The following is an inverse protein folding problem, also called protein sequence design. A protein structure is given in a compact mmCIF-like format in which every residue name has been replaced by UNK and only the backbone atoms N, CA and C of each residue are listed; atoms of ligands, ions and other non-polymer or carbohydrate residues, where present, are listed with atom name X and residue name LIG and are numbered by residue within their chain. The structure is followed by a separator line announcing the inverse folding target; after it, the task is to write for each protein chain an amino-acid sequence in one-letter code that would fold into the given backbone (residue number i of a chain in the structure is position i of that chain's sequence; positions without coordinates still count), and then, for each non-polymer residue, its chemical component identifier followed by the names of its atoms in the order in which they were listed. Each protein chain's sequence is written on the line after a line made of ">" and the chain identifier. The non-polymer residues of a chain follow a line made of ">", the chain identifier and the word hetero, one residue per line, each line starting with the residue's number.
data_IF_935289680347
#
_entry.id   IF_935289680347
#
_cell.length_a   1.000
_cell.length_b   1.000
_cell.length_c   1.000
_cell.angle_alpha   90.00
_cell.angle_beta   90.00
_cell.angle_gamma   90.00
#
_symmetry.space_group_name_H-M   'P 1'
#
loop_
_entity.id
_entity.type
_entity.pdbx_description
1 polymer ?
#
# COMPACT_ATOMS: atom_id res chain seq x y z
N UNK A 1 4.09 -17.89 -0.10
CA UNK A 1 4.16 -16.68 -0.84
C UNK A 1 3.44 -15.57 0.14
N UNK A 2 2.58 -16.16 1.03
CA UNK A 2 2.04 -14.87 1.92
C UNK A 2 2.97 -14.60 3.10
N UNK A 3 2.91 -13.49 3.23
CA UNK A 3 3.53 -13.26 4.46
C UNK A 3 3.21 -13.31 5.86
N UNK A 4 3.63 -14.69 6.39
CA UNK A 4 2.93 -15.17 7.49
C UNK A 4 2.91 -14.52 8.34
N UNK A 5 1.72 -13.87 9.00
CA UNK A 5 1.79 -12.99 10.63
C UNK A 5 1.29 -11.66 9.81
N UNK A 6 1.92 -11.04 8.59
CA UNK A 6 1.55 -9.56 8.08
C UNK A 6 0.02 -8.86 8.29
N UNK A 7 -0.78 -9.47 8.66
CA UNK A 7 -2.08 -9.07 9.04
C UNK A 7 -2.14 -8.46 9.97
N UNK A 8 -1.34 -8.98 11.32
CA UNK A 8 -1.24 -8.77 12.62
C UNK A 8 -0.36 -7.28 12.47
N UNK A 9 0.09 -6.79 11.34
CA UNK A 9 0.66 -5.42 11.18
C UNK A 9 -0.34 -4.27 11.14
N UNK A 10 -1.56 -4.98 10.42
CA UNK A 10 -2.41 -3.71 9.58
C UNK A 10 -3.52 -3.88 10.36
N UNK A 11 -3.62 -4.32 11.43
CA UNK A 11 -5.52 -4.75 12.15
C UNK A 11 -5.04 -4.28 13.84
N UNK A 12 -6.62 -4.18 14.15
CA UNK A 12 -6.05 -3.86 15.53
C UNK A 12 -6.04 -2.61 15.63
N UNK A 13 -5.19 -2.47 16.71
CA UNK A 13 -4.39 -1.40 17.46
C UNK A 13 -3.06 -1.07 16.54
N UNK A 14 -2.72 -1.90 15.89
CA UNK A 14 -1.34 -1.88 15.11
C UNK A 14 -1.64 -1.05 13.73
N UNK A 15 -2.49 -1.09 13.34
CA UNK A 15 -2.90 -0.32 11.69
C UNK A 15 -2.98 1.57 12.08
N UNK A 16 -2.59 2.19 13.07
CA UNK A 16 -2.40 3.35 13.50
C UNK A 16 -0.85 3.73 13.99
N UNK A 17 0.10 2.40 13.61
CA UNK A 17 1.10 3.05 14.45
C UNK A 17 2.77 3.02 13.38
N UNK A 18 2.96 4.32 13.77
CA UNK A 18 4.26 4.67 13.12
C UNK A 18 4.71 3.80 12.06
N UNK A 19 5.06 2.77 11.96
CA UNK A 19 5.65 1.59 11.39
C UNK A 19 5.12 1.47 10.41
N UNK A 20 2.89 1.56 10.09
CA UNK A 20 2.80 1.74 9.23
C UNK A 20 2.04 2.75 8.25
N UNK A 21 3.27 4.01 8.44
CA UNK A 21 2.73 5.27 8.13
C UNK A 21 4.09 5.91 7.28
N UNK A 22 3.91 6.37 6.44
CA UNK A 22 4.36 7.43 5.40
C UNK A 22 4.26 8.65 5.20
N UNK A 23 4.79 9.32 4.86
CA UNK A 23 4.33 10.91 4.42
C UNK A 23 4.98 11.24 3.30
N UNK A 24 3.63 11.04 2.31
CA UNK A 24 4.40 11.09 1.26
C UNK A 24 3.52 12.77 0.61
N UNK A 25 3.84 13.57 -0.85
CA UNK A 25 3.46 14.31 -1.04
C UNK A 25 2.20 14.09 -1.55
N UNK A 26 1.46 14.78 -2.32
CA UNK A 26 -0.13 14.75 -2.87
C UNK A 26 0.16 13.22 -4.08
N UNK A 27 0.87 14.05 -5.22
CA UNK A 27 1.03 13.33 -6.64
C UNK A 27 1.36 11.71 -5.72
N UNK A 28 2.72 11.64 -5.10
CA UNK A 28 3.10 10.15 -4.45
C UNK A 28 2.44 9.57 -3.34
N UNK A 29 1.36 10.05 -2.75
CA UNK A 29 0.43 9.80 -2.03
C UNK A 29 -0.40 9.06 -2.92
N UNK A 30 -1.05 9.44 -3.86
CA UNK A 30 -1.73 8.82 -5.26
C UNK A 30 -1.67 7.78 -5.42
N UNK A 31 -0.41 7.96 -6.19
CA UNK A 31 0.62 6.69 -6.82
C UNK A 31 0.69 5.95 -5.96
N UNK A 32 1.32 5.69 -4.71
CA UNK A 32 1.65 4.82 -3.55
C UNK A 32 0.02 3.85 -4.00
N UNK A 33 -1.23 4.84 -3.10
CA UNK A 33 -2.51 3.93 -2.96
C UNK A 33 -3.06 2.97 -4.42
N UNK A 34 -2.35 3.90 -5.68
CA UNK A 34 -3.15 3.32 -6.80
C UNK A 34 -1.57 2.01 -7.51
N UNK A 35 -0.54 1.85 -6.60
CA UNK A 35 0.47 0.81 -6.60
C UNK A 35 1.26 0.78 -8.01
N UNK A 36 1.06 2.18 -8.57
CA UNK A 36 1.77 3.00 -9.20
C UNK A 36 3.16 3.19 -8.85
N UNK A 37 3.72 3.55 -7.98
CA UNK A 37 4.75 3.52 -7.36
C UNK A 37 5.22 2.58 -6.64
N UNK A 38 6.26 2.18 -6.18
CA UNK A 38 7.20 0.72 -5.45
C UNK A 38 8.22 1.47 -4.78
N UNK A 39 8.19 0.27 -3.58
CA UNK A 39 9.60 0.71 -2.66
C UNK A 39 10.56 -0.68 -2.64
N UNK A 40 11.26 -0.74 -3.74
CA UNK A 40 12.11 -1.67 -3.90
C UNK A 40 12.83 -1.70 -2.81
N UNK A 41 13.63 -2.58 -1.81
CA UNK A 41 14.70 -2.42 -0.77
C UNK A 41 15.96 -2.90 -1.81
N UNK A 42 17.47 -2.17 -1.44
CA UNK A 42 18.66 -2.12 -1.31
C UNK A 42 18.83 -2.94 -0.23
N UNK A 43 19.79 -4.35 -0.95
CA UNK A 43 19.97 -5.68 -0.03
C UNK A 43 21.13 -4.59 1.05
N UNK A 44 21.45 -5.09 1.96
CA UNK A 44 22.87 -4.90 3.19
C UNK A 44 22.55 -3.48 3.33
N UNK A 45 20.93 -2.80 3.09
CA UNK A 45 20.93 -1.23 3.21
C UNK A 45 19.68 -1.17 4.15
N UNK A 46 19.70 -0.75 6.05
CA UNK A 46 18.83 -0.85 6.55
C UNK A 46 17.90 0.11 6.20
N UNK A 47 16.36 0.25 5.79
CA UNK A 47 15.69 1.20 5.84
C UNK A 47 15.80 1.93 4.34
N UNK A 48 16.81 1.33 3.80
CA UNK A 48 16.82 2.27 2.45
C UNK A 48 16.41 1.77 0.63
N UNK A 49 15.66 2.12 0.08
CA UNK A 49 14.97 1.94 -1.33
C UNK A 49 15.47 3.03 -2.22
N UNK A 50 15.13 1.93 -3.20
CA UNK A 50 15.20 2.36 -4.48
C UNK A 50 13.80 2.73 -4.71
N UNK A 51 13.33 3.94 -5.26
CA UNK A 51 11.83 4.27 -5.01
C UNK A 51 11.72 4.58 -7.00
N UNK A 52 10.50 3.81 -7.25
CA UNK A 52 10.43 3.80 -8.69
C UNK A 52 8.74 4.17 -9.11
N UNK A 53 8.65 3.96 -10.72
CA UNK A 53 7.54 3.98 -10.77
C UNK A 53 7.17 3.08 -12.02
N UNK A 54 5.79 2.71 -12.27
CA UNK A 54 5.99 2.07 -13.65
C UNK A 54 5.41 3.27 -15.24
N UNK A 55 5.31 4.10 -14.42
CA UNK A 55 5.67 5.16 -15.76
C UNK A 55 6.47 5.68 -15.91
N UNK A 56 6.36 6.15 -17.67
CA UNK A 56 6.95 6.69 -18.44
C UNK A 56 8.47 7.56 -17.88
N UNK A 57 9.51 7.28 -17.64
CA UNK A 57 10.59 8.24 -16.86
C UNK A 57 10.51 9.81 -17.29
N UNK A 58 10.17 10.18 -18.45
CA UNK A 58 8.95 11.82 -18.72
C UNK A 58 7.98 12.11 -17.74
N UNK A 59 7.18 11.37 -16.96
CA UNK A 59 6.16 11.37 -16.55
C UNK A 59 6.79 11.57 -14.99
N UNK A 60 7.56 10.73 -14.45
CA UNK A 60 8.18 10.85 -13.01
C UNK A 60 9.88 11.47 -13.61
N UNK A 61 10.26 13.02 -13.39
CA UNK A 61 11.33 12.99 -13.50
C UNK A 61 12.31 12.74 -12.42
N UNK A 62 11.65 12.85 -11.08
CA UNK A 62 12.29 12.72 -10.06
C UNK A 62 12.61 11.21 -9.47
N UNK A 63 12.09 10.40 -10.38
CA UNK A 63 12.19 8.87 -10.44
C UNK A 63 12.94 8.13 -11.68
N UNK A 64 13.88 6.89 -11.04
CA UNK A 64 14.08 6.41 -9.80
C UNK A 64 14.51 7.25 -8.85
N UNK A 65 14.75 7.10 -7.69
CA UNK A 65 15.70 7.95 -6.49
C UNK A 65 16.18 6.74 -5.26
N UNK A 66 17.16 7.01 -4.79
CA UNK A 66 17.53 6.21 -3.64
C UNK A 66 17.35 6.93 -2.32
N UNK A 67 16.58 6.17 -1.48
CA UNK A 67 15.89 7.36 -0.15
C UNK A 67 16.11 5.84 1.33
N UNK A 68 16.78 6.96 2.18
CA UNK A 68 16.68 6.07 3.26
C UNK A 68 15.62 6.57 4.07
N UNK A 69 14.89 5.65 4.71
CA UNK A 69 13.26 6.55 5.36
C UNK A 69 13.59 6.07 7.48
N UNK A 70 14.19 6.99 7.35
CA UNK A 70 14.70 7.96 8.69
C UNK A 70 13.16 8.68 9.53
N UNK A 71 12.83 9.21 9.96
CA UNK A 71 12.40 10.67 10.34
C UNK A 71 13.03 11.73 10.85
N UNK A 72 13.92 11.04 11.68
CA UNK A 72 14.99 11.72 12.89
C UNK A 72 16.67 11.27 12.82
N UNK A 73 17.48 11.95 13.03
CA UNK A 73 18.72 11.28 13.35
C UNK A 73 18.56 11.01 14.78
N UNK A 74 18.10 11.85 15.69
CA UNK A 74 17.49 10.97 16.82
C UNK A 74 16.85 9.29 16.94
N UNK A 75 16.05 8.83 15.61
CA UNK A 75 15.17 7.65 15.44
C UNK A 75 14.17 7.58 16.54
N UNK A 76 13.72 8.95 17.07
CA UNK A 76 12.75 8.49 18.48
C UNK A 76 11.45 8.12 17.64
N UNK A 77 11.33 8.10 16.61
CA UNK A 77 10.29 7.42 16.09
C UNK A 77 10.73 6.79 15.00
N UNK A 78 10.30 5.27 15.07
CA UNK A 78 10.17 3.76 14.44
C UNK A 78 10.07 4.50 12.26
N UNK A 79 11.11 3.93 11.77
CA UNK A 79 11.16 4.11 10.57
C UNK A 79 9.56 3.50 10.18
N UNK A 80 9.14 3.07 8.76
CA UNK A 80 8.05 2.37 8.08
C UNK A 80 8.87 1.54 8.41
N UNK A 81 7.24 0.34 8.36
CA UNK A 81 8.29 -1.52 8.37
C UNK A 81 8.46 -1.68 7.03
N UNK A 82 9.81 -2.42 6.94
CA UNK A 82 10.30 -2.91 5.83
C UNK A 82 9.39 -3.98 5.24
N UNK A 83 8.99 -4.77 6.19
CA UNK A 83 7.98 -5.59 5.71
C UNK A 83 6.41 -5.41 4.78
N UNK A 84 6.51 -4.47 5.71
CA UNK A 84 5.05 -3.69 4.96
C UNK A 84 5.25 -2.75 3.62
N UNK A 85 6.58 -2.29 3.45
CA UNK A 85 7.15 -1.99 2.48
C UNK A 85 7.20 -3.07 1.28
N UNK A 86 8.02 -4.17 1.48
CA UNK A 86 8.35 -5.33 0.43
C UNK A 86 6.97 -5.91 -0.04
N UNK A 87 6.17 -5.96 1.25
CA UNK A 87 4.34 -6.19 0.56
C UNK A 87 3.52 -5.60 -0.08
N UNK A 88 3.84 -3.95 -0.20
CA UNK A 88 3.24 -3.14 -0.92
C UNK A 88 4.08 -3.38 -2.78
N UNK A 89 5.54 -3.42 -2.28
CA UNK A 89 6.32 -3.73 -3.50
C UNK A 89 5.69 -5.03 -4.10
N UNK A 90 5.47 -6.10 -3.57
CA UNK A 90 5.35 -7.08 -4.33
C UNK A 90 4.02 -7.18 -5.11
N UNK A 91 3.09 -6.24 -4.45
CA UNK A 91 1.78 -6.44 -4.98
C UNK A 91 1.57 -5.73 -5.98
N UNK A 92 2.81 -4.04 -5.74
CA UNK A 92 2.54 -3.34 -7.32
C UNK A 92 2.92 -3.99 -8.50
N UNK A 93 4.04 -5.18 -8.20
CA UNK A 93 4.11 -5.64 -9.56
C UNK A 93 3.04 -7.17 -9.44
N UNK A 94 2.42 -7.31 -8.91
CA UNK A 94 1.38 -8.50 -9.51
C UNK A 94 0.53 -7.96 -9.89
N UNK A 95 0.07 -6.41 -9.11
CA UNK A 95 -1.33 -5.55 -9.87
C UNK A 95 -1.00 -4.90 -11.39
N UNK A 96 0.86 -5.10 -11.91
CA UNK A 96 1.23 -4.17 -13.12
C UNK A 96 1.10 -5.48 -13.77
N UNK A 97 1.62 -6.26 -13.34
CA UNK A 97 2.22 -7.47 -14.71
C UNK A 97 0.52 -8.26 -14.89
N UNK A 98 -0.08 -8.41 -14.05
CA UNK A 98 -1.59 -9.39 -13.91
C UNK A 98 -2.22 -7.83 -14.88
N UNK A 99 -2.25 -6.68 -15.10
CA UNK A 99 -3.21 -5.67 -15.97
C UNK A 99 -4.11 -5.36 -14.66
N UNK A 100 -4.20 -5.76 -13.75
CA UNK A 100 -5.41 -5.70 -12.41
C UNK A 100 -5.70 -4.32 -11.83
N UNK A 101 -4.30 -3.83 -11.89
CA UNK A 101 -3.95 -2.07 -11.14
C UNK A 101 -5.21 -1.38 -10.98
N UNK A 102 -5.79 -1.02 -12.14
CA UNK A 102 -6.35 -0.46 -12.65
C UNK A 102 -8.30 -0.93 -12.07
N UNK A 103 -8.21 -2.08 -12.64
CA UNK A 103 -9.37 -2.63 -11.81
C UNK A 103 -10.42 -2.71 -10.15
N UNK A 104 -8.27 -3.25 -9.53
CA UNK A 104 -8.83 -3.03 -8.23
C UNK A 104 -8.47 -1.80 -7.37
N UNK A 105 -7.99 -0.49 -8.14
CA UNK A 105 -8.09 0.84 -7.46
C UNK A 105 -9.06 1.55 -8.00
N UNK A 106 -10.18 1.34 -8.94
CA UNK A 106 -11.19 1.54 -9.07
C UNK A 106 -12.02 0.43 -7.82
N UNK A 107 -11.87 -0.46 -7.57
CA UNK A 107 -12.67 -0.86 -6.58
C UNK A 107 -12.49 -0.37 -5.19
N UNK A 108 -11.05 -0.42 -4.55
CA UNK A 108 -11.06 0.15 -3.54
C UNK A 108 -11.41 1.92 -3.40
N UNK A 109 -11.54 2.86 -4.65
CA UNK A 109 -12.08 3.99 -4.68
C UNK A 109 -13.45 3.77 -4.56
N UNK A 110 -14.59 3.50 -4.92
CA UNK A 110 -15.61 3.36 -5.29
C UNK A 110 -16.22 2.50 -3.35
N UNK A 111 -14.87 2.31 -2.83
CA UNK A 111 -15.25 1.74 -1.27
C UNK A 111 -14.65 2.77 -0.03
N UNK A 112 -13.62 3.41 -0.63
CA UNK A 112 -13.20 4.48 0.24
C UNK A 112 -13.79 6.18 0.19
N UNK A 113 -14.85 6.46 -0.74
CA UNK A 113 -15.26 7.69 -1.45
C UNK A 113 -16.74 7.66 -1.46
N UNK A 114 -17.47 6.84 -0.46
CA UNK A 114 -18.77 6.56 -0.11
C UNK A 114 -19.25 8.30 1.39
N UNK A 115 -19.31 9.40 0.55
CA UNK A 115 -20.56 10.23 1.04
C UNK A 115 -21.78 8.92 0.66
N UNK A 116 -22.63 8.64 1.89
CA UNK A 116 -23.99 8.59 1.34
C UNK A 116 -24.34 9.13 0.19
N UNK A 117 -25.07 7.79 -1.18
CA UNK A 117 -26.04 8.55 -2.15
C UNK A 117 -26.99 9.51 -1.65
N UNK A 118 -27.43 10.25 -2.43
CA UNK A 118 -28.71 10.96 -1.75
C UNK A 118 -29.98 10.14 -1.66
N UNK A 119 -29.96 8.81 -2.04
CA UNK A 119 -30.86 7.86 -1.82
C UNK A 119 -30.32 6.90 -0.96
N UNK A 120 -29.45 7.25 0.16
CA UNK A 120 -29.24 6.71 1.40
C UNK A 120 -28.44 5.48 1.04
N UNK A 121 -28.10 4.74 -0.47
CA UNK A 121 -27.32 3.55 -0.63
C UNK A 121 -25.87 3.54 -0.38
N UNK A 122 -25.46 2.61 0.19
CA UNK A 122 -24.03 2.43 -0.06
C UNK A 122 -24.11 1.17 -0.57
N UNK A 123 -22.39 1.21 -0.85
CA UNK A 123 -21.41 -0.06 -1.13
C UNK A 123 -21.33 -1.44 -0.37
N UNK A 124 -21.79 -1.12 0.82
CA UNK A 124 -21.53 -1.95 2.35
C UNK A 124 -21.79 -3.51 1.80
N UNK A 125 -22.84 -3.81 0.88
CA UNK A 125 -23.35 -5.15 0.35
C UNK A 125 -22.33 -5.74 -0.42
N UNK A 126 -21.66 -4.75 -1.19
CA UNK A 126 -20.62 -5.40 -1.99
C UNK A 126 -19.16 -5.67 -1.50
N UNK A 127 -18.80 -4.98 -0.48
CA UNK A 127 -17.80 -4.65 1.01
C UNK A 127 -18.29 -6.06 1.61
N UNK A 128 -19.49 -6.46 2.66
CA UNK A 128 -20.08 -7.58 2.64
C UNK A 128 -19.32 -8.98 1.93
N UNK A 129 -19.87 -8.69 0.92
CA UNK A 129 -20.06 -9.49 0.07
C UNK A 129 -18.42 -10.00 -0.36
N UNK A 130 -17.37 -9.62 -0.21
CA UNK A 130 -15.90 -9.47 -0.67
C UNK A 130 -15.44 -10.32 0.61
N UNK A 131 -15.52 -9.67 1.71
CA UNK A 131 -15.25 -10.21 3.41
C UNK A 131 -16.01 -11.08 3.30
N UNK A 132 -17.37 -12.02 3.21
CA UNK A 132 -17.91 -13.66 2.96
C UNK A 132 -17.56 -14.06 2.11
N UNK A 133 -17.10 -13.61 0.98
CA UNK A 133 -16.69 -14.50 -0.40
C UNK A 133 -15.33 -15.43 -0.19
N UNK A 134 -14.73 -15.72 0.87
CA UNK A 134 -13.76 -16.17 1.51
C UNK A 134 -12.55 -15.86 1.70
N UNK A 135 -12.40 -14.26 1.82
CA UNK A 135 -10.97 -13.78 2.32
C UNK A 135 -10.81 -13.88 3.29
N UNK A 136 -12.34 -13.86 4.93
CA UNK A 136 -12.07 -14.48 5.91
C UNK A 136 -11.82 -15.54 6.27
N UNK A 137 -11.70 -16.66 5.59
CA UNK A 137 -11.94 -18.21 5.42
C UNK A 137 -10.05 -18.65 5.01
N UNK A 138 -9.23 -17.78 4.75
CA UNK A 138 -8.22 -17.76 4.66
C UNK A 138 -6.98 -18.13 5.83
N UNK A 139 -7.42 -17.47 6.90
CA UNK A 139 -7.15 -17.44 8.28
C UNK A 139 -7.31 -18.51 9.32
N UNK A 140 -7.28 -19.88 8.87
CA UNK A 140 -8.10 -21.09 9.40
C UNK A 140 -7.60 -21.99 8.65
N UNK A 141 -5.99 -22.21 8.48
CA UNK A 141 -5.25 -23.71 8.85
C UNK A 141 -3.93 -23.66 9.24
#
# INVERSE_FOLDING_TARGET
>A
MFDNGAIHLIEGTDVDRPQNVITLTQDLHSWFGNFDIFFEPILDQEHTYRIQSFFHPMATPDLPVVRRLYLTESRTIGPPSQRLLALHYATSHILHLSAAAGYITKILKDMEWKDTRADGSTELGRILSLRFGGWSEAVHT
#
